data_IF_425843008438
#
_entry.id   IF_425843008438
#
_cell.length_a   1.000
_cell.length_b   1.000
_cell.length_c   1.000
_cell.angle_alpha   90.00
_cell.angle_beta   90.00
_cell.angle_gamma   90.00
#
_symmetry.space_group_name_H-M   'P 1'
#
loop_
_entity.id
_entity.type
_entity.pdbx_description
1 polymer ?
#
# COMPACT_ATOMS: atom_id res chain seq x y z
N UNK A 1 9.63 28.12 -35.81
CA UNK A 1 10.28 27.34 -34.61
C UNK A 1 9.71 26.71 -33.60
N UNK A 2 9.97 26.05 -33.40
CA UNK A 2 9.42 25.28 -32.03
C UNK A 2 10.41 26.07 -30.56
N UNK A 3 9.41 26.61 -29.66
CA UNK A 3 10.10 27.48 -28.55
C UNK A 3 10.01 26.20 -27.44
N UNK A 4 11.23 26.01 -26.80
CA UNK A 4 11.76 25.09 -25.57
C UNK A 4 10.80 25.90 -24.09
N UNK A 5 9.52 25.91 -23.83
CA UNK A 5 9.05 26.36 -22.96
C UNK A 5 8.19 25.43 -21.96
N UNK A 6 7.95 24.10 -22.32
CA UNK A 6 7.03 23.30 -21.78
C UNK A 6 7.63 22.06 -21.29
N UNK A 7 8.75 21.89 -20.18
CA UNK A 7 8.72 20.58 -19.40
C UNK A 7 9.27 21.04 -17.98
N UNK A 8 9.05 21.83 -17.16
CA UNK A 8 9.07 22.25 -16.31
C UNK A 8 7.74 21.65 -15.02
N UNK A 9 6.45 21.44 -15.86
CA UNK A 9 5.78 21.36 -14.76
C UNK A 9 5.45 19.74 -14.56
N UNK A 10 5.67 19.16 -15.81
CA UNK A 10 5.28 17.47 -15.52
C UNK A 10 6.41 16.61 -14.63
N UNK A 11 7.68 17.35 -14.82
CA UNK A 11 8.64 16.99 -13.42
C UNK A 11 8.27 16.66 -12.38
N UNK A 12 7.73 18.09 -11.68
CA UNK A 12 7.24 18.55 -10.52
C UNK A 12 5.77 17.92 -10.32
N UNK A 13 5.41 17.26 -10.98
CA UNK A 13 3.66 16.49 -10.65
C UNK A 13 4.29 15.54 -10.60
N UNK A 14 4.73 14.38 -11.63
CA UNK A 14 5.23 13.38 -11.06
C UNK A 14 6.00 12.91 -9.90
N UNK A 15 7.00 14.10 -9.16
CA UNK A 15 7.65 13.63 -7.93
C UNK A 15 6.17 13.87 -6.97
N UNK A 16 5.49 14.71 -6.81
CA UNK A 16 4.57 14.71 -6.10
C UNK A 16 3.23 13.47 -6.25
N UNK A 17 3.16 12.82 -7.11
CA UNK A 17 1.92 11.92 -6.83
C UNK A 17 3.82 10.92 -6.50
N UNK A 18 4.78 10.40 -6.67
CA UNK A 18 5.76 9.64 -6.39
C UNK A 18 5.46 9.70 -4.87
N UNK A 19 5.88 10.54 -3.98
CA UNK A 19 5.69 11.14 -2.73
C UNK A 19 4.24 10.86 -2.18
N UNK A 20 2.84 11.34 -2.49
CA UNK A 20 1.76 10.68 -2.65
C UNK A 20 1.80 9.21 -2.45
N UNK A 21 2.41 8.35 -3.54
CA UNK A 21 2.09 6.77 -3.57
C UNK A 21 3.00 5.75 -2.27
N UNK A 22 4.14 6.51 -2.14
CA UNK A 22 4.94 6.28 -1.12
C UNK A 22 4.53 6.62 0.48
N UNK A 23 4.27 7.64 0.43
CA UNK A 23 3.29 8.14 2.27
C UNK A 23 2.14 7.66 2.27
N UNK A 24 1.67 7.65 1.54
CA UNK A 24 -0.37 7.62 1.37
C UNK A 24 -0.56 6.12 1.03
N UNK A 25 -0.54 6.13 -0.46
CA UNK A 25 -1.19 4.13 -0.93
C UNK A 25 -0.20 3.08 -0.50
N UNK A 26 0.87 3.41 -0.14
CA UNK A 26 1.90 2.18 0.62
C UNK A 26 1.12 1.58 1.71
N UNK A 27 1.33 3.12 2.38
CA UNK A 27 1.06 2.47 3.82
C UNK A 27 -0.62 1.86 4.38
N UNK A 28 -1.22 2.77 3.68
CA UNK A 28 -2.43 2.00 3.75
C UNK A 28 -2.99 1.25 3.04
N UNK A 29 -2.27 0.84 2.54
CA UNK A 29 -2.36 -0.74 1.23
C UNK A 29 -1.72 -2.21 2.11
N UNK A 30 -0.75 -1.59 2.96
CA UNK A 30 0.14 -2.41 3.96
C UNK A 30 -0.87 -2.57 5.26
N UNK A 31 -1.26 -1.92 6.02
CA UNK A 31 -2.72 -1.98 6.78
C UNK A 31 -4.08 -2.56 6.07
N UNK A 32 -4.20 -2.43 5.11
CA UNK A 32 -5.73 -2.85 4.81
C UNK A 32 -5.25 -4.47 4.58
N UNK A 33 -4.09 -4.60 3.46
CA UNK A 33 -3.69 -6.30 3.50
C UNK A 33 -3.20 -7.20 4.75
N UNK A 34 -2.55 -6.43 5.43
CA UNK A 34 -2.04 -7.23 6.95
C UNK A 34 -2.90 -7.34 8.04
N UNK A 35 -3.68 -6.09 8.00
CA UNK A 35 -4.82 -5.88 8.79
C UNK A 35 -6.32 -7.25 8.27
N UNK A 36 -6.38 -6.93 6.77
CA UNK A 36 -7.45 -7.88 6.67
C UNK A 36 -7.14 -9.52 6.49
N UNK A 37 -5.53 -9.77 6.38
CA UNK A 37 -4.98 -11.34 6.39
C UNK A 37 -5.05 -11.55 8.00
N UNK A 38 -4.57 -10.69 8.69
CA UNK A 38 -4.46 -11.40 10.00
C UNK A 38 -5.66 -11.42 10.60
N UNK A 39 -6.77 -10.04 10.44
CA UNK A 39 -7.88 -10.51 10.87
C UNK A 39 -8.77 -11.86 10.26
N UNK A 40 -8.52 -12.33 9.34
CA UNK A 40 -8.99 -13.33 8.19
C UNK A 40 -8.62 -14.77 9.30
N UNK A 41 -7.16 -15.05 9.42
CA UNK A 41 -6.74 -15.57 10.18
C UNK A 41 -7.26 -15.78 11.18
N UNK A 42 -7.23 -14.61 11.90
CA UNK A 42 -7.74 -15.15 13.97
C UNK A 42 -9.07 -15.63 13.29
N UNK A 43 -10.37 -14.45 12.38
CA UNK A 43 -11.47 -15.31 12.38
C UNK A 43 -11.50 -16.79 11.93
N UNK A 44 -10.82 -17.17 10.88
CA UNK A 44 -10.67 -18.70 10.75
C UNK A 44 -10.57 -19.53 12.10
N UNK A 45 -9.10 -19.03 13.09
CA UNK A 45 -9.28 -19.55 14.31
C UNK A 45 -10.21 -19.57 15.34
N UNK A 46 -11.25 -18.58 15.02
CA UNK A 46 -12.33 -18.53 16.24
C UNK A 46 -13.47 -19.92 15.36
N UNK A 47 -13.62 -20.23 13.99
CA UNK A 47 -14.20 -21.32 13.70
C UNK A 47 -13.60 -22.35 14.02
N UNK A 48 -12.27 -22.83 13.42
CA UNK A 48 -11.68 -24.26 13.26
C UNK A 48 -10.39 -24.28 14.22
N UNK A 49 -10.60 -23.65 15.18
CA UNK A 49 -9.71 -23.70 16.64
C UNK A 49 -8.14 -23.52 16.19
N UNK A 50 -7.46 -22.70 17.31
CA UNK A 50 -6.15 -22.16 16.63
C UNK A 50 -5.02 -23.35 16.08
N UNK A 51 -4.34 -23.14 15.45
CA UNK A 51 -3.24 -23.80 15.05
C UNK A 51 -2.32 -24.07 16.21
N UNK A 52 -2.44 -25.29 16.71
CA UNK A 52 -1.35 -25.49 17.86
C UNK A 52 0.07 -25.77 17.48
N UNK A 53 0.88 -25.96 18.39
CA UNK A 53 2.40 -26.56 18.39
C UNK A 53 2.14 -28.06 18.10
N UNK A 54 2.74 -28.72 17.18
CA UNK A 54 3.03 -30.44 16.78
C UNK A 54 4.34 -30.54 17.82
N UNK A 55 3.76 -30.96 19.31
CA UNK A 55 5.03 -31.35 19.95
C UNK A 55 4.52 -32.98 20.96
#
# INVERSE_FOLDING_TARGET
MPSPSEDTGGKRRERRLFLFLVIFLFPLLSVALVGTYGFAVWFLQMLFGPPGPLN
#
